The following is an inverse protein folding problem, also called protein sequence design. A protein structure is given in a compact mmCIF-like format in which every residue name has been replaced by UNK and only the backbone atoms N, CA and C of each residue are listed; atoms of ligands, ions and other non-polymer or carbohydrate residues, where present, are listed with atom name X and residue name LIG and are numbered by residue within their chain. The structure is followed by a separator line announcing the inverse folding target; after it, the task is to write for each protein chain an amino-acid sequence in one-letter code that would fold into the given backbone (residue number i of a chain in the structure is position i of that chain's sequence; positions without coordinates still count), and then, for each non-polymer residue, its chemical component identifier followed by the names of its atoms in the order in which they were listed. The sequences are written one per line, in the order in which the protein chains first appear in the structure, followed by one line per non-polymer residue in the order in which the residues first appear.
data_IF_235814569690
#
_entry.id   IF_235814569690
#
_cell.length_a   1.000
_cell.length_b   1.000
_cell.length_c   1.000
_cell.angle_alpha   90.00
_cell.angle_beta   90.00
_cell.angle_gamma   90.00
#
_symmetry.space_group_name_H-M   'P 1'
#
loop_
_entity.id
_entity.type
_entity.pdbx_description
1 polymer ?
#
# COMPACT_ATOMS: atom_id res chain seq x y z
N UNK A 1 31.82 7.21 -14.72
CA UNK A 1 30.39 7.02 -14.45
C UNK A 1 29.59 8.35 -14.47
N UNK A 2 28.54 8.34 -15.09
CA UNK A 2 27.89 9.25 -15.59
C UNK A 2 27.16 10.00 -14.19
N UNK A 3 27.04 9.90 -12.81
CA UNK A 3 27.63 10.68 -11.30
C UNK A 3 28.30 11.20 -10.85
N UNK A 4 29.42 11.15 -11.54
CA UNK A 4 30.94 11.47 -11.60
C UNK A 4 31.10 12.87 -12.67
N UNK A 5 31.05 12.26 -13.40
CA UNK A 5 31.07 13.74 -14.67
C UNK A 5 30.09 14.74 -14.19
N UNK A 6 29.01 14.69 -13.99
CA UNK A 6 28.21 15.73 -13.18
C UNK A 6 28.75 16.07 -12.10
N UNK A 7 29.31 15.90 -11.19
CA UNK A 7 29.62 16.00 -9.87
C UNK A 7 31.06 17.41 -10.71
N UNK A 8 31.59 16.80 -11.42
CA UNK A 8 32.85 17.59 -11.93
C UNK A 8 32.01 18.47 -12.42
N UNK A 9 30.95 18.93 -13.04
CA UNK A 9 30.63 19.93 -13.80
C UNK A 9 30.56 19.69 -15.36
N UNK A 10 30.96 18.30 -15.59
CA UNK A 10 30.00 17.84 -16.92
C UNK A 10 29.02 17.31 -17.10
N UNK A 11 28.10 17.13 -19.29
CA UNK A 11 27.06 18.01 -19.52
C UNK A 11 26.76 16.59 -19.64
N UNK A 12 28.06 15.36 -20.25
CA UNK A 12 26.97 14.44 -20.27
C UNK A 12 25.52 13.73 -19.72
N UNK A 13 25.40 13.85 -19.01
CA UNK A 13 24.18 13.61 -18.41
C UNK A 13 23.12 14.20 -18.95
N UNK A 14 23.26 15.52 -19.94
CA UNK A 14 22.27 16.17 -20.21
C UNK A 14 21.70 15.67 -21.62
N UNK A 15 22.25 14.71 -22.39
CA UNK A 15 22.72 14.13 -23.89
C UNK A 15 21.33 13.33 -23.53
N UNK A 16 21.35 12.15 -22.33
CA UNK A 16 20.39 11.28 -22.04
C UNK A 16 19.06 11.58 -22.62
N UNK A 17 18.21 10.50 -22.93
CA UNK A 17 16.80 11.00 -23.34
C UNK A 17 16.12 10.83 -21.92
N UNK A 18 16.37 10.79 -20.59
CA UNK A 18 15.85 11.31 -19.48
C UNK A 18 16.34 12.29 -18.83
N UNK A 19 17.26 13.04 -19.64
CA UNK A 19 17.95 13.89 -18.08
C UNK A 19 17.52 14.68 -17.33
N UNK A 20 16.57 15.34 -17.81
CA UNK A 20 15.38 15.66 -16.85
C UNK A 20 14.16 15.48 -16.71
N UNK A 21 13.93 14.15 -16.67
CA UNK A 21 12.74 13.33 -16.31
C UNK A 21 12.62 12.97 -14.72
N UNK A 22 12.61 13.88 -13.77
CA UNK A 22 12.88 13.93 -12.72
C UNK A 22 10.97 13.18 -13.05
N UNK A 23 10.84 12.14 -12.28
CA UNK A 23 9.70 10.52 -12.83
C UNK A 23 8.56 11.64 -11.87
N UNK A 24 7.54 12.26 -12.33
CA UNK A 24 6.78 12.34 -11.71
C UNK A 24 6.16 11.55 -10.38
N UNK A 25 5.95 10.56 -11.15
CA UNK A 25 5.33 9.39 -9.82
C UNK A 25 6.48 9.28 -8.90
N UNK A 26 8.17 9.66 -8.95
CA UNK A 26 8.64 9.49 -7.56
C UNK A 26 8.74 10.59 -6.63
N UNK A 27 8.18 11.92 -7.41
CA UNK A 27 7.34 13.14 -6.50
C UNK A 27 6.20 12.74 -5.78
N UNK A 28 5.51 12.09 -6.81
CA UNK A 28 3.66 11.74 -6.12
C UNK A 28 4.04 10.73 -5.29
N UNK A 29 5.06 9.88 -5.35
CA UNK A 29 4.74 8.82 -4.31
C UNK A 29 5.31 9.33 -2.92
N UNK A 30 6.01 10.40 -2.87
CA UNK A 30 6.45 10.90 -1.50
C UNK A 30 5.18 11.59 -1.30
N UNK A 31 4.51 12.50 -1.93
CA UNK A 31 3.35 13.52 -1.66
C UNK A 31 2.31 12.34 -1.57
N UNK A 32 2.12 11.22 -2.01
CA UNK A 32 0.91 10.37 -1.60
C UNK A 32 1.48 9.66 -0.22
N UNK A 33 1.16 11.08 0.51
CA UNK A 33 0.58 10.61 1.94
C UNK A 33 -0.70 9.52 1.45
N UNK A 34 -0.67 8.53 1.49
CA UNK A 34 -2.30 7.79 1.13
C UNK A 34 -2.82 7.33 2.70
N UNK A 35 -3.68 8.31 2.83
CA UNK A 35 -4.41 8.77 3.86
C UNK A 35 -4.31 7.65 5.21
N UNK A 36 -3.39 8.19 6.18
CA UNK A 36 -2.88 7.71 7.01
C UNK A 36 -3.88 7.23 8.38
N UNK A 37 -4.24 5.79 8.29
CA UNK A 37 -5.66 5.31 8.71
C UNK A 37 -4.97 6.05 10.52
N UNK A 38 -5.58 6.86 10.55
CA UNK A 38 -5.59 7.29 12.11
C UNK A 38 -5.36 6.55 12.96
N UNK A 39 -4.63 6.27 14.01
CA UNK A 39 -3.98 5.43 15.16
C UNK A 39 -3.33 4.09 14.46
N UNK A 40 -3.19 3.59 13.41
CA UNK A 40 -2.59 2.54 12.87
C UNK A 40 -1.88 2.07 13.59
N UNK A 41 -2.04 0.85 14.63
CA UNK A 41 -0.89 0.25 15.04
C UNK A 41 -0.40 -0.90 13.55
N UNK A 42 0.85 -0.53 13.48
CA UNK A 42 1.78 -1.51 12.63
C UNK A 42 1.86 -3.43 13.34
N UNK A 43 1.82 -4.03 12.39
CA UNK A 43 1.96 -5.67 13.05
C UNK A 43 2.63 -5.88 13.89
N UNK A 44 4.16 -5.09 13.39
CA UNK A 44 5.42 -5.42 14.70
C UNK A 44 4.95 -5.09 16.23
N UNK A 45 3.94 -3.66 16.29
CA UNK A 45 3.49 -3.10 17.57
C UNK A 45 2.45 -3.97 18.09
N UNK A 46 1.82 -5.20 17.29
CA UNK A 46 0.72 -5.90 18.37
C UNK A 46 1.30 -6.89 19.50
N UNK A 47 0.48 -6.84 20.44
CA UNK A 47 0.74 -7.73 21.88
C UNK A 47 0.85 -9.24 21.04
N UNK A 48 1.73 -10.10 22.02
CA UNK A 48 2.12 -11.40 21.67
C UNK A 48 0.78 -11.96 21.52
N UNK A 49 -0.21 -11.60 22.68
CA UNK A 49 -1.28 -12.09 22.85
C UNK A 49 -2.44 -12.44 21.74
N UNK A 50 -2.28 -11.23 20.56
CA UNK A 50 -3.13 -11.14 19.53
C UNK A 50 -2.56 -12.57 18.38
N UNK A 51 -1.35 -12.88 18.84
CA UNK A 51 -0.67 -13.75 17.61
C UNK A 51 -1.27 -15.23 17.62
N UNK A 52 -1.63 -15.52 18.45
CA UNK A 52 -2.16 -16.89 19.77
C UNK A 52 -3.69 -17.03 19.20
N UNK A 53 -4.24 -16.46 18.62
CA UNK A 53 -5.62 -15.90 17.74
C UNK A 53 -6.40 -16.49 19.31
N UNK A 54 -6.26 -16.35 20.12
CA UNK A 54 -7.23 -16.54 21.06
C UNK A 54 -8.46 -16.63 21.65
N UNK A 55 -9.62 -14.84 20.65
CA UNK A 55 -10.22 -14.21 20.58
C UNK A 55 -11.21 -14.24 19.44
N UNK A 56 -11.86 -14.51 19.86
CA UNK A 56 -13.49 -14.39 18.53
C UNK A 56 -13.36 -12.80 18.30
N UNK A 57 -13.29 -12.18 17.06
CA UNK A 57 -13.44 -10.93 16.92
C UNK A 57 -12.32 -10.71 16.58
N UNK A 58 -11.06 -11.27 16.05
CA UNK A 58 -9.80 -10.66 14.87
C UNK A 58 -10.17 -10.77 13.95
N UNK A 59 -10.43 -9.76 12.99
CA UNK A 59 -10.88 -9.98 11.77
C UNK A 59 -9.50 -9.80 10.88
N UNK A 60 -8.48 -10.32 9.78
CA UNK A 60 -8.10 -10.28 8.86
C UNK A 60 -8.62 -9.42 7.73
N UNK A 61 -8.17 -8.44 6.98
CA UNK A 61 -8.54 -7.72 5.59
C UNK A 61 -8.06 -8.34 4.54
N UNK A 62 -8.05 -8.53 3.69
CA UNK A 62 -7.25 -8.58 2.24
C UNK A 62 -8.10 -8.10 0.64
N UNK A 63 -7.87 -7.15 0.28
CA UNK A 63 -7.91 -7.22 -1.00
C UNK A 63 -7.63 -7.69 -2.11
N UNK A 64 -7.57 -8.34 -3.06
CA UNK A 64 -7.22 -9.02 -4.11
C UNK A 64 -7.59 -7.95 -5.46
N UNK A 65 -6.68 -7.29 -5.95
CA UNK A 65 -6.34 -5.80 -6.78
C UNK A 65 -6.55 -6.76 -8.07
N UNK A 66 -6.95 -6.84 -9.11
CA UNK A 66 -6.38 -7.67 -10.56
C UNK A 66 -6.07 -6.26 -11.31
N UNK A 67 -4.74 -6.93 -11.88
CA UNK A 67 -3.72 -6.47 -12.61
C UNK A 67 -4.20 -4.88 -13.34
N UNK A 68 -4.88 -4.83 -14.06
CA UNK A 68 -5.74 -3.85 -15.12
C UNK A 68 -7.47 -3.37 -14.48
N UNK A 69 -8.29 -3.67 -13.57
CA UNK A 69 -9.18 -3.07 -12.99
C UNK A 69 -8.96 -2.53 -12.21
N UNK A 70 -9.80 -1.74 -11.92
CA UNK A 70 -9.89 -0.71 -9.90
C UNK A 70 -10.89 -1.31 -9.03
N UNK A 71 -11.28 -2.71 -9.29
CA UNK A 71 -11.98 -3.60 -8.59
C UNK A 71 -11.63 -4.84 -8.54
N UNK A 72 -11.80 -5.01 -7.20
CA UNK A 72 -11.89 -6.60 -6.95
C UNK A 72 -12.06 -7.15 -5.79
N UNK A 73 -12.40 -8.52 -5.75
CA UNK A 73 -12.73 -9.12 -3.74
C UNK A 73 -12.37 -8.51 -2.54
N UNK A 74 -12.94 -8.25 -1.86
CA UNK A 74 -12.55 -8.08 -0.35
C UNK A 74 -12.70 -9.50 0.25
N UNK A 75 -11.73 -10.11 1.09
CA UNK A 75 -11.70 -10.94 2.54
C UNK A 75 -11.68 -10.69 3.96
N UNK A 76 -12.48 -11.39 4.31
CA UNK A 76 -12.47 -10.87 5.62
C UNK A 76 -12.72 -12.27 6.08
N UNK A 77 -11.23 -12.28 7.31
CA UNK A 77 -11.10 -13.95 7.56
C UNK A 77 -11.27 -13.56 8.82
N UNK A 78 -11.91 -14.42 9.82
CA UNK A 78 -12.31 -14.55 11.54
C UNK A 78 -10.78 -15.35 11.75
N UNK A 79 -9.63 -14.68 12.46
CA UNK A 79 -8.57 -15.77 12.58
C UNK A 79 -8.33 -16.98 13.75
N UNK A 80 -9.32 -16.87 14.57
CA UNK A 80 -9.87 -18.01 15.48
C UNK A 80 -10.44 -19.36 14.77
N UNK A 81 -11.70 -18.72 14.21
CA UNK A 81 -12.98 -19.85 13.40
C UNK A 81 -12.77 -19.91 12.07
N UNK A 82 -11.67 -19.48 11.25
CA UNK A 82 -11.27 -19.44 9.84
C UNK A 82 -12.56 -19.34 9.33
N UNK A 83 -13.90 -18.22 9.68
CA UNK A 83 -14.74 -17.80 9.29
C UNK A 83 -14.09 -16.45 8.16
N UNK A 84 -15.15 -17.15 6.98
CA UNK A 84 -14.38 -16.02 5.61
C UNK A 84 -15.80 -15.99 4.85
N UNK A 85 -15.85 -14.12 4.76
CA UNK A 85 -16.98 -13.23 4.52
C UNK A 85 -16.01 -12.83 3.02
N UNK A 86 -16.33 -13.01 1.85
CA UNK A 86 -16.17 -12.72 0.64
C UNK A 86 -16.72 -11.61 0.04
N UNK A 87 -16.55 -10.43 -0.36
CA UNK A 87 -17.58 -9.43 -1.04
C UNK A 87 -17.02 -8.64 -2.34
N UNK A 88 -17.52 -8.73 -3.67
CA UNK A 88 -17.20 -8.32 -4.39
C UNK A 88 -17.18 -6.39 -4.48
N UNK A 89 -16.31 -5.74 -4.42
CA UNK A 89 -16.64 -4.29 -4.17
C UNK A 89 -16.78 -3.74 -5.57
N UNK A 90 -17.65 -2.68 -5.87
CA UNK A 90 -18.13 -2.08 -6.94
C UNK A 90 -16.94 -1.25 -7.20
N UNK A 91 -16.46 -0.53 -6.50
CA UNK A 91 -15.30 0.20 -6.26
C UNK A 91 -13.93 0.59 -5.54
N UNK A 92 -12.65 0.12 -5.42
CA UNK A 92 -11.72 -0.32 -4.72
C UNK A 92 -11.10 0.71 -3.42
N UNK A 93 -11.74 1.98 -4.60
CA UNK A 93 -10.91 3.38 -3.77
C UNK A 93 -11.67 3.81 -2.95
N UNK A 94 -13.25 3.69 -2.07
CA UNK A 94 -14.43 4.18 -1.54
C UNK A 94 -14.40 3.67 -0.74
N UNK A 95 -15.07 2.29 -0.75
CA UNK A 95 -15.27 1.44 0.64
C UNK A 95 -14.08 1.32 1.50
N UNK A 96 -12.83 1.08 1.29
CA UNK A 96 -11.92 1.13 2.70
C UNK A 96 -11.76 2.29 3.65
N UNK A 97 -12.75 3.06 3.14
CA UNK A 97 -12.94 4.21 4.15
C UNK A 97 -14.47 3.98 5.25
N UNK A 98 -15.26 2.95 4.74
CA UNK A 98 -16.36 2.04 5.47
C UNK A 98 -16.31 1.05 6.58
N UNK A 99 -15.35 0.50 5.94
CA UNK A 99 -14.94 -0.82 6.74
C UNK A 99 -14.18 -0.77 7.99
N UNK A 100 -13.61 0.74 8.34
CA UNK A 100 -12.74 0.71 9.40
C UNK A 100 -13.89 1.72 10.39
N UNK A 101 -14.50 1.32 11.26
CA UNK A 101 -15.01 1.56 11.90
C UNK A 101 -13.91 1.36 13.57
#
# INVERSE_FOLDING_TARGET
MIWGDKACGGDLWQHFRQSKRRSKHLAQAKSAVFRKILNRVGIENRTAELDDRLFISQWKGDTVTLRHKQSGPVRLEERRSGYLLAARLPNSAELTQAAVV
#
